data_IF_242326441974
#
_entry.id   IF_242326441974
#
_cell.length_a   1.000
_cell.length_b   1.000
_cell.length_c   1.000
_cell.angle_alpha   90.00
_cell.angle_beta   90.00
_cell.angle_gamma   90.00
#
_symmetry.space_group_name_H-M   'P 1'
#
loop_
_entity.id
_entity.type
_entity.pdbx_description
1 polymer ?
#
# COMPACT_ATOMS: atom_id res chain seq x y z
N UNK A 1 -76.19 12.80 7.67
CA UNK A 1 -75.34 12.68 6.74
C UNK A 1 -73.73 12.95 7.80
N UNK A 2 -72.95 12.12 7.74
CA UNK A 2 -71.82 12.02 8.41
C UNK A 2 -71.06 12.88 7.64
N UNK A 3 -69.84 13.75 8.58
CA UNK A 3 -68.93 14.41 8.21
C UNK A 3 -67.32 14.36 9.51
N UNK A 4 -66.99 13.17 9.78
CA UNK A 4 -65.56 13.22 9.95
C UNK A 4 -64.86 14.29 10.78
N UNK A 5 -64.54 13.67 11.75
CA UNK A 5 -63.36 14.24 12.20
C UNK A 5 -61.81 13.79 11.85
N UNK A 6 -61.10 14.86 11.18
CA UNK A 6 -59.92 14.73 11.31
C UNK A 6 -58.66 14.88 12.11
N UNK A 7 -58.49 13.66 12.80
CA UNK A 7 -57.58 13.91 13.81
C UNK A 7 -56.24 13.91 12.82
N UNK A 8 -55.33 14.68 13.26
CA UNK A 8 -53.99 14.79 12.89
C UNK A 8 -53.77 13.50 13.29
N UNK A 9 -53.44 12.70 13.12
CA UNK A 9 -52.33 11.04 13.53
C UNK A 9 -50.84 12.50 13.17
N UNK A 10 -50.17 12.46 14.28
CA UNK A 10 -48.77 12.47 14.72
C UNK A 10 -48.02 11.51 13.67
N UNK A 11 -48.32 11.34 12.88
CA UNK A 11 -47.13 9.86 12.41
C UNK A 11 -45.74 10.17 13.42
N UNK A 12 -45.49 9.85 14.19
CA UNK A 12 -43.91 9.36 14.65
C UNK A 12 -43.37 8.84 13.59
N UNK A 13 -42.38 9.60 12.94
CA UNK A 13 -42.13 9.07 11.82
C UNK A 13 -40.22 8.24 12.46
N UNK A 14 -41.24 7.09 12.65
CA UNK A 14 -39.93 6.14 12.99
C UNK A 14 -39.34 6.16 11.91
N UNK A 15 -37.97 6.84 12.16
CA UNK A 15 -36.49 6.35 11.07
C UNK A 15 -36.48 4.78 11.77
N UNK A 16 -36.66 3.72 10.71
CA UNK A 16 -35.70 2.77 10.62
C UNK A 16 -34.54 3.15 10.19
N UNK A 17 -33.95 3.36 11.40
CA UNK A 17 -32.31 3.50 11.47
C UNK A 17 -32.06 2.21 11.00
N UNK A 18 -30.71 1.72 10.03
CA UNK A 18 -30.60 0.76 9.56
C UNK A 18 -29.48 0.20 11.05
N UNK A 19 -29.35 -1.14 11.29
CA UNK A 19 -28.37 -1.56 12.17
C UNK A 19 -26.94 -1.32 11.64
N UNK A 20 -26.92 -0.76 10.62
CA UNK A 20 -25.09 -0.08 10.27
C UNK A 20 -25.29 1.51 10.79
N UNK A 21 -26.50 2.30 10.95
CA UNK A 21 -26.36 3.06 11.82
C UNK A 21 -26.64 3.17 13.04
N UNK A 22 -26.87 2.03 13.58
CA UNK A 22 -26.98 2.22 15.24
C UNK A 22 -25.46 1.51 15.60
N UNK A 23 -25.00 0.74 14.77
CA UNK A 23 -23.26 0.13 15.55
C UNK A 23 -22.58 1.75 14.88
N UNK A 24 -22.79 2.34 14.17
CA UNK A 24 -21.85 3.43 14.06
C UNK A 24 -21.99 4.32 15.25
N UNK A 25 -23.70 5.08 15.58
CA UNK A 25 -23.63 5.52 16.16
C UNK A 25 -22.67 5.30 18.11
N UNK A 26 -23.15 3.63 18.23
CA UNK A 26 -22.47 3.31 19.37
C UNK A 26 -21.12 3.29 19.25
N UNK A 27 -20.47 3.25 18.30
CA UNK A 27 -19.09 3.24 18.60
C UNK A 27 -18.53 4.68 18.51
N UNK A 28 -19.25 5.65 18.62
CA UNK A 28 -19.16 6.87 18.44
C UNK A 28 -19.59 7.59 20.06
N UNK A 29 -20.53 6.61 20.41
CA UNK A 29 -20.68 6.92 21.91
C UNK A 29 -19.63 6.41 22.80
N UNK A 30 -18.95 4.94 22.66
CA UNK A 30 -18.15 4.48 23.38
C UNK A 30 -17.05 5.39 22.69
N UNK A 31 -16.83 6.44 21.91
CA UNK A 31 -15.25 6.85 21.32
C UNK A 31 -14.45 6.12 20.63
N UNK A 32 -14.68 5.19 20.15
CA UNK A 32 -14.01 4.83 19.09
C UNK A 32 -13.70 5.16 18.25
N UNK A 33 -12.41 5.06 17.62
CA UNK A 33 -11.54 6.09 16.95
C UNK A 33 -12.56 6.39 15.87
N UNK A 34 -13.08 7.62 15.36
CA UNK A 34 -13.44 7.73 14.52
C UNK A 34 -12.82 8.91 13.47
N UNK A 35 -11.71 8.26 12.60
CA UNK A 35 -10.83 8.55 11.26
C UNK A 35 -10.00 8.06 10.70
N UNK A 36 -10.15 6.50 10.59
CA UNK A 36 -9.25 6.70 9.17
C UNK A 36 -10.28 5.64 7.96
N UNK A 37 -10.68 7.04 7.19
CA UNK A 37 -11.14 7.19 5.74
C UNK A 37 -12.08 6.47 5.45
N UNK A 38 -13.55 6.49 4.47
CA UNK A 38 -13.83 7.81 3.41
C UNK A 38 -15.06 7.60 3.27
N UNK A 39 -15.78 8.90 3.44
CA UNK A 39 -16.74 9.61 2.90
C UNK A 39 -18.50 8.73 2.95
N UNK A 40 -18.26 7.74 2.71
CA UNK A 40 -18.92 6.89 2.51
C UNK A 40 -19.53 5.29 3.13
N UNK A 41 -20.22 5.37 4.01
CA UNK A 41 -20.20 4.50 5.23
C UNK A 41 -21.25 3.52 4.97
N UNK A 42 -22.16 4.07 3.98
CA UNK A 42 -23.61 2.20 3.93
C UNK A 42 -22.65 1.00 2.88
N UNK A 43 -21.85 1.05 2.57
CA UNK A 43 -21.33 0.07 1.28
C UNK A 43 -20.85 -1.21 2.47
N UNK A 44 -19.69 -1.21 2.74
CA UNK A 44 -19.39 -2.04 3.76
C UNK A 44 -20.44 -2.96 4.79
N UNK A 45 -21.20 -2.07 5.75
CA UNK A 45 -21.79 -2.27 6.37
C UNK A 45 -22.97 -3.30 5.71
N UNK A 46 -23.82 -2.36 4.80
CA UNK A 46 -24.64 -3.68 4.00
C UNK A 46 -24.08 -4.44 3.40
N UNK A 47 -22.88 -4.81 2.56
CA UNK A 47 -22.35 -5.79 1.91
C UNK A 47 -22.10 -6.64 3.39
N UNK A 48 -21.18 -6.53 4.08
CA UNK A 48 -21.50 -7.35 5.46
C UNK A 48 -22.61 -7.85 5.81
N UNK A 49 -24.01 -7.15 5.86
CA UNK A 49 -25.52 -7.40 6.04
C UNK A 49 -25.74 -8.55 5.18
N UNK A 50 -25.31 -8.03 3.68
CA UNK A 50 -25.78 -9.24 2.64
C UNK A 50 -25.19 -10.27 2.55
N UNK A 51 -23.92 -10.43 2.92
CA UNK A 51 -23.42 -11.84 3.24
C UNK A 51 -23.75 -12.62 3.92
N UNK A 52 -23.74 -12.36 5.43
CA UNK A 52 -24.21 -12.73 6.94
C UNK A 52 -25.77 -12.86 7.01
N UNK A 53 -26.61 -12.25 6.50
CA UNK A 53 -28.38 -11.95 6.45
C UNK A 53 -28.69 -11.77 7.87
N UNK A 54 -29.51 -12.75 8.62
CA UNK A 54 -30.00 -12.81 9.89
C UNK A 54 -28.61 -12.81 11.22
N UNK A 55 -28.27 -13.32 10.62
CA UNK A 55 -26.88 -13.08 11.62
C UNK A 55 -26.20 -12.32 11.83
N UNK A 56 -25.99 -11.30 10.98
CA UNK A 56 -25.65 -9.65 10.99
C UNK A 56 -26.30 -9.05 12.28
N UNK A 57 -28.20 -9.12 12.37
CA UNK A 57 -28.70 -8.23 12.96
C UNK A 57 -28.53 -8.69 14.21
N UNK A 58 -28.37 -10.28 14.98
CA UNK A 58 -28.15 -10.89 15.71
C UNK A 58 -26.66 -10.55 16.14
N UNK A 59 -25.75 -9.97 15.77
CA UNK A 59 -24.57 -9.85 15.76
C UNK A 59 -24.57 -8.33 16.42
N UNK A 60 -25.13 -7.19 15.68
CA UNK A 60 -25.34 -5.70 15.66
C UNK A 60 -26.21 -5.72 17.24
N UNK A 61 -27.14 -6.41 17.58
CA UNK A 61 -27.69 -6.46 18.48
C UNK A 61 -26.97 -6.42 19.70
N UNK A 62 -26.36 -7.11 20.08
CA UNK A 62 -25.14 -8.07 20.49
C UNK A 62 -24.31 -6.93 21.00
N UNK A 63 -23.71 -6.18 19.84
CA UNK A 63 -22.55 -4.94 20.34
C UNK A 63 -23.42 -4.15 21.11
N UNK A 64 -24.40 -3.44 20.27
CA UNK A 64 -25.60 -2.06 20.95
C UNK A 64 -25.26 -2.54 22.06
N UNK A 65 -26.38 -3.60 22.90
CA UNK A 65 -26.15 -3.62 23.85
C UNK A 65 -25.33 -3.52 25.01
N UNK A 66 -24.27 -3.92 24.31
CA UNK A 66 -22.92 -4.40 25.33
C UNK A 66 -22.12 -2.96 25.69
N UNK A 67 -21.69 -2.96 26.99
CA UNK A 67 -21.13 -1.31 27.79
C UNK A 67 -19.91 -0.99 27.27
N UNK A 68 -19.75 0.28 27.23
CA UNK A 68 -18.41 0.83 26.61
C UNK A 68 -17.04 0.30 26.94
N UNK A 69 -17.06 0.53 28.10
CA UNK A 69 -15.73 -0.16 29.12
C UNK A 69 -15.03 -1.88 28.71
N UNK A 70 -16.23 -2.10 27.46
CA UNK A 70 -15.79 -4.03 27.25
C UNK A 70 -14.97 -4.09 26.25
N UNK A 71 -13.43 -4.09 26.35
CA UNK A 71 -12.56 -4.37 25.51
C UNK A 71 -12.39 -5.50 24.81
N UNK A 72 -13.71 -6.98 25.09
CA UNK A 72 -13.70 -7.90 23.86
C UNK A 72 -15.06 -8.50 23.91
N UNK A 73 -16.14 -7.40 23.45
CA UNK A 73 -17.44 -7.45 23.20
C UNK A 73 -17.47 -7.91 22.16
N UNK A 74 -17.05 -7.26 20.97
CA UNK A 74 -16.96 -7.64 19.72
C UNK A 74 -16.65 -9.10 19.06
N UNK A 75 -15.50 -9.46 19.89
CA UNK A 75 -15.26 -10.85 19.76
C UNK A 75 -15.72 -11.96 19.86
N UNK A 76 -16.26 -11.58 21.55
CA UNK A 76 -17.61 -12.48 21.76
C UNK A 76 -18.96 -12.35 21.25
N UNK A 77 -19.66 -10.94 21.12
CA UNK A 77 -20.77 -11.33 19.62
C UNK A 77 -20.39 -12.07 18.42
N UNK A 78 -19.14 -12.03 17.92
CA UNK A 78 -18.79 -12.31 16.91
C UNK A 78 -18.75 -14.15 17.33
N UNK A 79 -18.60 -14.49 18.42
CA UNK A 79 -18.26 -16.03 18.38
C UNK A 79 -19.58 -16.39 18.89
N UNK A 80 -20.10 -15.97 19.52
CA UNK A 80 -21.53 -16.30 19.57
C UNK A 80 -22.88 -16.41 18.91
N UNK A 81 -22.75 -15.35 17.90
CA UNK A 81 -23.45 -15.49 16.99
C UNK A 81 -23.04 -15.47 15.73
N UNK A 82 -21.83 -15.71 15.32
CA UNK A 82 -21.39 -16.18 13.62
C UNK A 82 -20.58 -16.85 14.30
N UNK A 83 -20.37 -18.20 14.11
CA UNK A 83 -19.81 -19.68 14.54
C UNK A 83 -18.65 -19.52 14.11
N UNK A 84 -17.91 -20.19 12.56
CA UNK A 84 -16.97 -20.19 12.74
C UNK A 84 -17.12 -19.51 10.71
N UNK A 85 -16.54 -17.85 11.16
CA UNK A 85 -16.73 -16.88 9.90
C UNK A 85 -15.04 -17.23 9.88
N UNK A 86 -14.88 -16.21 8.33
CA UNK A 86 -13.41 -16.28 8.26
C UNK A 86 -12.71 -15.27 8.49
N UNK A 87 -11.32 -15.07 8.66
CA UNK A 87 -10.39 -14.12 9.23
C UNK A 87 -10.89 -12.90 8.40
N UNK A 88 -11.40 -12.53 7.38
CA UNK A 88 -11.72 -11.48 6.49
C UNK A 88 -13.22 -11.07 7.19
N UNK A 89 -14.11 -11.93 7.03
CA UNK A 89 -15.14 -11.99 7.32
C UNK A 89 -15.49 -10.71 9.08
N UNK A 90 -14.67 -11.76 10.05
CA UNK A 90 -14.25 -11.10 11.32
C UNK A 90 -13.67 -10.35 11.23
N UNK A 91 -13.16 -9.47 10.48
CA UNK A 91 -12.47 -8.18 10.35
C UNK A 91 -12.85 -7.19 9.95
N UNK A 92 -13.68 -7.57 8.73
CA UNK A 92 -14.95 -6.66 8.55
C UNK A 92 -15.85 -6.43 9.58
N UNK A 93 -16.38 -6.89 10.15
CA UNK A 93 -17.37 -7.26 11.29
C UNK A 93 -17.08 -6.06 12.28
N UNK A 94 -14.89 -6.39 12.96
CA UNK A 94 -14.82 -5.59 13.81
C UNK A 94 -14.98 -4.09 13.08
N UNK A 95 -14.48 -3.74 12.21
CA UNK A 95 -14.43 -2.50 11.78
C UNK A 95 -16.17 -2.06 11.63
N UNK A 96 -17.29 -2.51 10.93
CA UNK A 96 -18.31 -2.05 11.28
C UNK A 96 -18.47 -1.95 12.77
N UNK A 97 -18.51 -2.51 13.10
CA UNK A 97 -18.64 -2.43 15.15
C UNK A 97 -18.10 -0.96 15.64
N UNK A 98 -16.79 -0.98 15.15
CA UNK A 98 -16.15 0.22 15.56
C UNK A 98 -16.24 1.64 14.88
N UNK A 99 -16.99 1.45 13.89
CA UNK A 99 -17.24 2.22 12.84
C UNK A 99 -15.91 2.76 12.07
N UNK A 100 -15.14 2.11 11.65
CA UNK A 100 -13.88 2.12 10.96
C UNK A 100 -14.34 1.81 9.58
N UNK A 101 -13.84 2.25 8.97
CA UNK A 101 -13.64 1.87 6.79
C UNK A 101 -12.78 1.35 7.41
N UNK A 102 -12.48 -0.01 6.81
CA UNK A 102 -11.17 -1.10 6.33
C UNK A 102 -10.50 -0.47 4.80
N UNK A 103 -10.00 0.46 4.74
CA UNK A 103 -9.12 1.24 3.63
C UNK A 103 -8.31 -0.38 2.02
N UNK A 104 -8.66 -0.60 1.43
CA UNK A 104 -7.81 -1.15 0.44
C UNK A 104 -8.45 -2.91 0.55
N UNK A 105 -10.07 -3.30 1.41
CA UNK A 105 -9.94 -4.33 1.50
C UNK A 105 -11.38 -5.01 0.82
N UNK A 106 -10.94 -5.49 -0.42
CA UNK A 106 -11.94 -5.83 -1.45
C UNK A 106 -12.95 -7.33 -1.13
N UNK A 107 -13.77 -7.32 -1.80
CA UNK A 107 -15.01 -8.07 -1.45
C UNK A 107 -14.46 -9.28 -0.50
N UNK A 108 -12.87 -9.72 -1.09
CA UNK A 108 -12.66 -11.27 -0.49
C UNK A 108 -11.10 -11.21 0.87
N UNK A 109 -11.44 -9.87 0.91
CA UNK A 109 -9.67 -9.23 1.32
C UNK A 109 -8.92 -9.49 0.28
N UNK A 110 -8.76 -9.86 -0.65
CA UNK A 110 -7.50 -10.49 -1.40
C UNK A 110 -6.43 -9.75 -1.58
N UNK A 111 -7.01 -8.37 -1.65
CA UNK A 111 -5.50 -7.52 -1.97
C UNK A 111 -4.93 -7.36 -0.35
N UNK A 112 -5.93 -7.73 0.93
CA UNK A 112 -5.06 -7.84 2.06
C UNK A 112 -4.22 -8.85 2.00
N UNK A 113 -4.65 -10.30 1.59
CA UNK A 113 -4.28 -11.63 1.71
C UNK A 113 -2.73 -11.67 0.69
N UNK A 114 -3.26 -10.94 -0.08
CA UNK A 114 -1.60 -10.68 -1.28
C UNK A 114 -0.36 -10.40 -0.53
N UNK A 115 -0.83 -9.09 0.20
CA UNK A 115 0.12 -8.47 0.69
C UNK A 115 0.67 -9.65 2.13
N UNK A 116 -0.43 -10.38 2.89
CA UNK A 116 -0.06 -11.34 4.53
C UNK A 116 -0.64 -12.32 3.95
N UNK A 117 0.64 -13.45 3.54
CA UNK A 117 0.45 -14.58 3.30
C UNK A 117 -0.73 -15.35 4.24
N UNK A 118 -1.77 -16.10 3.91
CA UNK A 118 -2.88 -16.81 4.44
C UNK A 118 -3.02 -16.71 6.38
N UNK A 119 -1.71 -17.48 6.50
CA UNK A 119 -1.02 -17.62 7.79
C UNK A 119 -0.59 -16.16 8.59
N UNK A 120 0.13 -14.97 7.89
CA UNK A 120 0.03 -13.87 8.57
C UNK A 120 -1.24 -13.12 8.66
N UNK A 121 -2.20 -13.37 7.35
CA UNK A 121 -3.33 -12.97 7.68
C UNK A 121 -4.38 -12.81 8.92
N UNK A 122 -4.37 -14.17 9.59
CA UNK A 122 -5.01 -14.59 10.61
C UNK A 122 -4.29 -14.00 11.60
N UNK A 123 -2.98 -14.33 12.12
CA UNK A 123 -2.37 -13.30 12.98
C UNK A 123 -2.85 -11.81 12.81
N UNK A 124 -2.83 -11.41 11.97
CA UNK A 124 -2.90 -9.68 11.74
C UNK A 124 -4.33 -9.55 12.29
N UNK A 125 -5.03 -10.08 11.38
CA UNK A 125 -6.53 -10.13 11.93
C UNK A 125 -6.60 -10.24 13.81
N UNK A 126 -6.42 -11.22 14.24
CA UNK A 126 -5.99 -11.56 15.79
C UNK A 126 -5.70 -10.12 16.47
N UNK A 127 -4.58 -10.09 15.87
CA UNK A 127 -3.71 -8.74 16.61
C UNK A 127 -4.66 -7.76 16.63
N UNK A 128 -5.43 -6.99 15.62
CA UNK A 128 -6.49 -6.08 15.39
C UNK A 128 -7.49 -6.20 16.18
N UNK A 129 -8.36 -7.03 16.54
CA UNK A 129 -9.31 -7.61 17.07
C UNK A 129 -9.05 -7.67 18.75
N UNK A 130 -8.28 -7.53 19.32
CA UNK A 130 -7.85 -8.23 20.76
C UNK A 130 -8.56 -7.24 21.34
N UNK A 131 -8.59 -6.26 21.43
CA UNK A 131 -8.90 -4.98 21.94
C UNK A 131 -10.38 -4.40 21.76
N UNK A 132 -10.97 -5.54 20.87
CA UNK A 132 -12.30 -5.20 20.44
C UNK A 132 -12.18 -3.64 19.20
N UNK A 133 -12.16 -2.28 20.19
CA UNK A 133 -11.91 -1.31 19.03
C UNK A 133 -10.62 -0.28 19.54
N UNK A 134 -10.27 -0.10 18.38
CA UNK A 134 -9.31 1.82 18.82
C UNK A 134 -10.20 2.79 19.99
N UNK A 135 -9.39 3.25 20.66
CA UNK A 135 -10.08 4.40 21.35
C UNK A 135 -9.32 5.87 21.07
N UNK A 136 -9.66 5.93 20.03
CA UNK A 136 -9.33 7.32 19.05
C UNK A 136 -7.76 7.67 18.72
N UNK A 137 -7.36 9.16 17.66
CA UNK A 137 -6.69 9.18 16.95
C UNK A 137 -5.02 8.41 16.96
N UNK A 138 -5.00 8.33 18.66
CA UNK A 138 -3.45 8.19 18.81
C UNK A 138 -3.19 6.20 18.86
N UNK A 139 -4.66 5.41 18.73
CA UNK A 139 -4.43 3.87 18.72
C UNK A 139 -3.96 3.38 17.65
N UNK A 140 -2.37 3.34 17.86
CA UNK A 140 -1.64 2.84 16.04
C UNK A 140 -1.58 1.48 16.21
N UNK A 141 -2.82 0.59 16.64
CA UNK A 141 -2.54 -0.60 17.34
C UNK A 141 -2.78 -1.55 15.78
N UNK A 142 -3.36 -0.99 14.23
CA UNK A 142 -3.35 -1.63 13.14
C UNK A 142 -1.76 -1.72 12.41
N UNK A 143 -1.01 -0.15 12.84
CA UNK A 143 0.57 -0.19 12.01
C UNK A 143 1.21 -1.71 13.19
N UNK A 144 1.40 -1.32 14.59
CA UNK A 144 2.28 -2.19 15.16
C UNK A 144 1.39 -3.79 14.81
N UNK A 145 0.33 -4.16 14.73
CA UNK A 145 -0.22 -5.10 13.85
C UNK A 145 0.54 -5.98 12.54
N UNK A 146 0.43 -4.79 12.02
CA UNK A 146 1.16 -5.09 10.93
C UNK A 146 2.38 -5.14 10.61
N UNK A 147 3.58 -4.40 11.73
CA UNK A 147 4.72 -4.45 12.05
C UNK A 147 5.06 -5.58 12.40
N UNK A 148 4.16 -6.48 13.12
CA UNK A 148 4.66 -7.86 14.25
C UNK A 148 4.47 -8.91 13.25
N UNK A 149 3.69 -8.88 12.65
CA UNK A 149 3.13 -10.02 11.75
C UNK A 149 3.61 -9.71 10.21
N UNK A 150 3.16 -8.86 9.45
CA UNK A 150 4.21 -8.64 7.90
C UNK A 150 5.83 -8.52 8.51
N UNK A 151 6.43 -9.34 7.92
CA UNK A 151 7.84 -9.27 7.71
C UNK A 151 8.67 -8.31 7.60
N UNK A 152 9.65 -7.64 8.08
CA UNK A 152 9.96 -6.24 7.98
C UNK A 152 10.59 -6.15 6.23
N UNK A 153 10.61 -6.69 5.70
CA UNK A 153 11.17 -6.80 4.54
C UNK A 153 10.26 -6.59 3.47
N UNK A 154 8.64 -6.95 3.70
CA UNK A 154 7.40 -6.13 2.94
C UNK A 154 6.99 -4.83 4.29
N UNK A 155 7.58 -4.29 5.23
CA UNK A 155 7.02 -3.60 5.32
C UNK A 155 7.33 -2.46 4.95
N UNK A 156 9.00 -2.67 5.18
CA UNK A 156 10.18 -1.57 4.48
C UNK A 156 10.40 -1.27 2.81
N UNK A 157 9.54 -2.31 2.01
CA UNK A 157 9.18 -2.10 0.85
C UNK A 157 8.09 -1.09 0.88
N UNK A 158 6.89 -1.66 1.45
CA UNK A 158 5.72 -0.93 1.65
C UNK A 158 5.91 0.81 1.68
N UNK A 159 6.64 1.05 3.10
CA UNK A 159 6.79 2.16 3.47
C UNK A 159 8.15 3.13 2.40
N UNK A 160 8.38 2.20 1.50
CA UNK A 160 9.87 3.01 0.90
C UNK A 160 8.84 2.96 -0.44
N UNK A 161 7.58 2.38 -0.95
CA UNK A 161 7.16 2.91 -1.98
C UNK A 161 5.82 3.98 -1.70
N UNK A 162 5.00 3.82 -0.99
CA UNK A 162 4.46 4.72 -0.21
C UNK A 162 5.48 6.37 -0.64
N UNK A 163 6.68 6.36 -0.19
CA UNK A 163 7.24 7.60 -0.19
C UNK A 163 7.83 7.71 -1.45
N UNK A 164 8.58 7.09 -2.03
CA UNK A 164 8.94 7.30 -3.58
C UNK A 164 7.89 7.67 -4.41
N UNK A 165 6.16 6.86 -3.70
CA UNK A 165 5.78 7.18 -4.92
C UNK A 165 4.99 8.86 -4.51
N UNK A 166 4.90 9.25 -3.50
CA UNK A 166 4.48 11.09 -2.86
C UNK A 166 5.38 11.73 -3.71
N UNK A 167 6.90 11.46 -3.59
CA UNK A 167 8.12 12.03 -4.19
C UNK A 167 8.13 12.08 -5.47
N UNK A 168 7.57 11.45 -6.45
CA UNK A 168 6.91 11.10 -7.94
C UNK A 168 5.86 11.94 -8.24
N UNK A 169 4.86 12.00 -6.90
CA UNK A 169 3.28 13.16 -7.57
C UNK A 169 3.81 14.36 -7.36
N UNK A 170 4.83 14.79 -6.06
CA UNK A 170 5.74 16.41 -6.34
C UNK A 170 6.20 16.29 -7.47
N UNK A 171 7.05 15.61 -8.20
CA UNK A 171 7.98 15.97 -9.07
C UNK A 171 7.09 15.61 -10.66
N UNK A 172 5.93 15.39 -10.40
CA UNK A 172 5.07 15.21 -11.94
C UNK A 172 4.85 16.40 -12.81
N UNK A 173 5.39 15.91 -14.26
CA UNK A 173 5.85 17.34 -15.03
C UNK A 173 6.93 18.26 -15.32
N UNK A 174 8.02 17.62 -14.44
CA UNK A 174 9.15 18.02 -14.30
C UNK A 174 10.21 17.42 -15.76
N UNK A 175 10.15 16.82 -16.39
CA UNK A 175 10.31 16.70 -17.81
C UNK A 175 11.18 15.30 -18.26
N UNK A 176 11.95 15.34 -17.19
CA UNK A 176 13.71 14.61 -17.09
C UNK A 176 12.97 12.84 -16.60
N UNK A 177 13.64 12.07 -18.09
CA UNK A 177 12.77 10.45 -17.75
C UNK A 177 13.87 9.68 -18.21
N UNK A 178 15.01 9.97 -17.42
CA UNK A 178 15.70 8.18 -17.72
C UNK A 178 15.91 7.52 -16.26
N UNK A 179 16.10 8.68 -15.52
CA UNK A 179 16.95 8.40 -14.34
C UNK A 179 16.46 8.26 -12.62
N UNK A 180 15.15 8.48 -12.56
CA UNK A 180 14.23 8.27 -11.58
C UNK A 180 13.79 6.75 -11.89
N UNK A 181 13.62 5.82 -10.48
CA UNK A 181 12.34 4.55 -10.69
C UNK A 181 10.99 5.45 -10.89
N UNK A 182 10.50 5.70 -12.12
CA UNK A 182 9.86 6.70 -12.36
C UNK A 182 8.05 6.07 -12.43
N UNK A 183 7.71 6.53 -11.88
CA UNK A 183 6.11 6.21 -11.72
C UNK A 183 5.49 5.32 -12.13
N UNK A 184 5.86 4.11 -11.05
CA UNK A 184 5.17 2.66 -11.04
C UNK A 184 4.40 2.58 -10.23
N UNK A 185 3.20 1.82 -10.71
CA UNK A 185 1.95 1.71 -9.49
C UNK A 185 2.68 1.15 -8.12
N UNK A 186 1.64 1.28 -7.09
CA UNK A 186 2.14 0.25 -5.99
C UNK A 186 3.07 -1.15 -6.01
N UNK A 187 2.13 -1.99 -7.32
CA UNK A 187 2.26 -2.81 -7.36
C UNK A 187 3.75 -3.58 -8.48
N UNK A 188 4.18 -2.46 -9.20
CA UNK A 188 5.66 -2.40 -9.77
C UNK A 188 6.76 -2.12 -8.73
N UNK A 189 6.38 -0.89 -7.56
CA UNK A 189 7.33 -0.57 -6.92
C UNK A 189 7.48 -1.37 -5.64
N UNK A 190 6.57 -1.89 -5.54
CA UNK A 190 6.68 -3.33 -4.66
C UNK A 190 8.00 -4.89 -5.63
N UNK A 191 7.77 -4.64 -6.53
CA UNK A 191 8.54 -5.63 -7.77
C UNK A 191 10.38 -4.97 -7.10
N UNK A 192 9.63 -4.15 -7.23
CA UNK A 192 11.69 -3.57 -6.98
C UNK A 192 12.33 -4.40 -5.56
N UNK A 193 11.65 -5.27 -4.66
CA UNK A 193 12.06 -5.92 -3.90
C UNK A 193 12.29 -6.97 -4.28
N UNK A 194 12.70 -7.65 -5.51
CA UNK A 194 12.60 -8.47 -6.10
C UNK A 194 14.21 -8.60 -6.43
N UNK A 195 14.96 -7.28 -6.74
CA UNK A 195 15.97 -6.72 -7.53
C UNK A 195 16.71 -6.04 -6.16
N UNK A 196 16.07 -5.47 -5.25
CA UNK A 196 16.83 -4.68 -4.40
C UNK A 196 16.61 -5.26 -2.94
N UNK A 197 17.50 -5.01 -1.96
CA UNK A 197 17.32 -4.60 -0.53
C UNK A 197 16.03 -4.33 -0.21
N UNK A 198 15.20 -4.90 0.47
CA UNK A 198 14.04 -3.78 1.12
C UNK A 198 14.65 -2.45 1.98
N UNK A 199 15.78 -3.18 2.91
CA UNK A 199 16.39 -1.87 3.48
C UNK A 199 16.74 -0.42 2.79
N UNK A 200 17.44 -0.84 1.66
CA UNK A 200 18.58 -0.16 0.77
C UNK A 200 17.23 0.71 -0.02
N UNK A 201 16.61 0.09 -0.07
CA UNK A 201 15.17 0.56 -0.91
C UNK A 201 14.25 1.55 -0.02
N UNK A 202 14.47 1.59 1.53
CA UNK A 202 13.47 2.27 2.58
C UNK A 202 14.57 3.45 2.44
N UNK A 203 16.06 3.10 2.29
CA UNK A 203 17.16 4.07 2.89
C UNK A 203 17.32 5.42 1.49
N UNK A 204 17.07 4.39 0.17
CA UNK A 204 16.62 5.26 -1.26
C UNK A 204 15.50 6.32 -1.01
N UNK A 205 14.51 5.53 -0.93
CA UNK A 205 12.71 6.37 -0.09
C UNK A 205 13.62 7.86 0.30
N UNK A 206 13.77 7.31 1.76
CA UNK A 206 14.04 8.17 2.76
C UNK A 206 14.91 9.10 2.13
N UNK A 207 15.94 9.00 2.11
CA UNK A 207 16.69 9.98 0.82
C UNK A 207 16.04 10.86 -0.42
N UNK A 208 15.65 10.49 -1.18
CA UNK A 208 14.28 11.00 -2.32
C UNK A 208 13.95 12.47 -1.31
N UNK A 209 13.17 12.13 -0.07
CA UNK A 209 12.16 12.48 0.74
C UNK A 209 13.00 14.37 0.73
N UNK A 210 13.88 14.40 0.94
CA UNK A 210 14.99 15.68 1.06
C UNK A 210 15.46 16.23 -0.54
N UNK A 211 14.93 15.27 -1.39
CA UNK A 211 15.86 15.63 -2.89
C UNK A 211 14.68 16.93 -3.43
N UNK A 212 15.19 17.86 -4.15
CA UNK A 212 14.66 18.97 -5.33
C UNK A 212 14.07 17.87 -6.45
N UNK A 213 13.39 18.37 -7.05
CA UNK A 213 12.95 17.52 -8.50
C UNK A 213 13.93 17.58 -9.64
N UNK A 214 14.77 18.68 -9.44
CA UNK A 214 15.89 19.13 -10.46
C UNK A 214 17.27 18.96 -9.98
N UNK A 215 17.47 18.41 -8.81
CA UNK A 215 18.36 18.31 -8.59
C UNK A 215 19.40 16.55 -9.07
N UNK A 216 19.97 16.73 -10.36
CA UNK A 216 20.20 15.39 -10.40
C UNK A 216 21.18 14.87 -9.59
N UNK A 217 22.31 15.90 -9.14
CA UNK A 217 22.85 15.41 -8.27
C UNK A 217 22.33 14.33 -6.91
N UNK A 218 21.83 15.35 -5.92
CA UNK A 218 21.08 14.62 -4.93
C UNK A 218 20.19 13.24 -5.25
N UNK A 219 19.99 13.11 -6.43
CA UNK A 219 19.20 12.06 -7.00
C UNK A 219 20.11 10.80 -7.10
N UNK A 220 21.40 11.24 -7.74
CA UNK A 220 22.15 10.08 -8.00
C UNK A 220 23.00 9.61 -6.41
N UNK A 221 23.02 10.74 -5.73
CA UNK A 221 23.53 10.02 -4.34
C UNK A 221 22.71 9.04 -3.83
N UNK A 222 21.45 9.58 -3.87
CA UNK A 222 20.18 8.33 -3.45
C UNK A 222 20.13 7.32 -3.78
N UNK A 223 20.05 7.25 -5.33
CA UNK A 223 20.60 6.03 -5.96
C UNK A 223 21.74 5.06 -5.57
N UNK A 224 22.54 5.43 -5.02
CA UNK A 224 23.95 4.86 -4.56
C UNK A 224 24.00 4.11 -3.30
N UNK A 225 22.34 4.39 -2.46
CA UNK A 225 21.67 3.65 -0.98
C UNK A 225 21.49 2.36 -1.82
N UNK A 226 20.72 2.50 -2.92
CA UNK A 226 20.29 1.09 -3.43
C UNK A 226 21.09 -0.27 -3.32
N UNK A 227 20.90 -1.25 -2.94
CA UNK A 227 21.66 -2.86 -2.86
C UNK A 227 20.93 -3.63 -3.57
N UNK A 228 21.71 -4.53 -4.31
CA UNK A 228 21.28 -5.53 -5.20
C UNK A 228 21.46 -6.59 -4.61
N UNK A 229 20.11 -7.60 -4.81
CA UNK A 229 20.11 -9.17 -4.44
C UNK A 229 21.22 -9.64 -5.20
N UNK A 230 20.97 -9.74 -6.27
CA UNK A 230 22.48 -10.15 -7.24
C UNK A 230 22.57 -9.06 -8.53
N UNK A 231 23.87 -8.73 -8.75
CA UNK A 231 24.43 -7.88 -10.17
C UNK A 231 24.77 -8.79 -10.71
N UNK A 232 24.81 -9.67 -10.86
CA UNK A 232 25.13 -11.01 -11.23
C UNK A 232 25.06 -11.13 -13.55
N UNK A 233 23.28 -10.33 -13.66
CA UNK A 233 23.00 -10.03 -14.91
C UNK A 233 23.71 -9.01 -15.69
N UNK A 234 24.04 -7.78 -15.11
CA UNK A 234 24.12 -6.46 -15.19
C UNK A 234 25.70 -6.36 -15.37
N UNK A 235 26.79 -6.84 -14.61
CA UNK A 235 27.93 -6.62 -14.71
C UNK A 235 28.66 -6.55 -15.56
N UNK A 236 28.69 -7.55 -16.46
CA UNK A 236 29.10 -7.95 -18.03
C UNK A 236 29.17 -6.77 -18.89
N UNK A 237 27.75 -6.26 -19.18
CA UNK A 237 26.95 -5.23 -19.99
C UNK A 237 27.93 -3.82 -19.19
N UNK A 238 28.12 -3.73 -18.05
CA UNK A 238 28.28 -2.23 -17.46
C UNK A 238 29.95 -2.06 -17.53
N UNK A 239 30.62 -3.25 -17.23
CA UNK A 239 32.22 -3.59 -17.82
C UNK A 239 32.59 -3.14 -19.14
N UNK A 240 31.64 -3.21 -19.99
CA UNK A 240 31.69 -3.15 -21.45
C UNK A 240 31.17 -1.90 -21.59
N UNK A 241 30.61 -1.00 -20.83
CA UNK A 241 30.26 0.35 -21.53
C UNK A 241 30.65 1.40 -20.65
N UNK A 242 31.68 1.09 -19.82
CA UNK A 242 32.88 1.65 -18.68
C UNK A 242 33.65 1.40 -20.03
N UNK A 243 34.57 0.44 -20.55
CA UNK A 243 35.33 0.20 -21.17
C UNK A 243 35.40 0.98 -22.59
N UNK A 244 34.14 1.27 -23.01
CA UNK A 244 33.78 2.05 -24.43
C UNK A 244 33.81 3.91 -23.95
N UNK A 245 33.47 3.95 -23.00
CA UNK A 245 33.74 5.22 -22.26
C UNK A 245 34.75 5.70 -22.34
N UNK A 246 35.78 4.97 -21.64
CA UNK A 246 37.36 4.99 -21.13
C UNK A 246 37.98 5.24 -22.59
N UNK A 247 37.67 4.53 -23.56
CA UNK A 247 38.06 4.22 -24.99
C UNK A 247 37.65 5.96 -25.78
N UNK A 248 36.62 6.68 -25.22
CA UNK A 248 36.46 7.75 -25.91
C UNK A 248 36.86 8.76 -25.60
N UNK A 249 37.90 8.68 -24.60
CA UNK A 249 38.37 9.67 -23.96
C UNK A 249 38.17 10.75 -23.06
N UNK A 250 36.46 10.04 -22.84
CA UNK A 250 35.40 10.94 -21.59
C UNK A 250 36.41 10.14 -20.14
N UNK A 251 36.97 11.51 -19.41
CA UNK A 251 36.70 11.55 -18.20
C UNK A 251 35.16 10.89 -17.64
N UNK A 252 34.52 10.39 -17.56
CA UNK A 252 33.43 9.89 -16.82
C UNK A 252 34.14 9.43 -15.34
N UNK A 253 34.84 9.94 -14.74
CA UNK A 253 35.65 9.85 -13.46
C UNK A 253 35.04 8.68 -13.29
N UNK A 254 35.99 7.45 -13.04
CA UNK A 254 35.39 6.03 -12.72
C UNK A 254 33.79 5.83 -12.36
N UNK A 255 32.92 5.87 -13.72
CA UNK A 255 31.22 5.41 -13.18
C UNK A 255 31.65 3.81 -12.77
N UNK A 256 31.39 3.57 -10.73
CA UNK A 256 31.86 2.64 -10.54
C UNK A 256 30.88 1.57 -11.56
N UNK A 257 31.24 0.37 -11.37
CA UNK A 257 30.41 -0.75 -12.09
C UNK A 257 29.12 -0.97 -11.29
N UNK A 258 28.82 -0.35 -10.14
CA UNK A 258 27.84 -0.70 -9.06
C UNK A 258 26.99 0.32 -9.51
N UNK A 259 27.12 1.52 -10.22
CA UNK A 259 26.62 2.42 -10.36
C UNK A 259 25.42 2.11 -11.68
N UNK A 260 26.73 1.70 -12.50
CA UNK A 260 25.87 1.18 -13.73
C UNK A 260 24.90 -0.09 -13.80
N UNK A 261 25.31 -0.71 -12.63
CA UNK A 261 24.49 -2.26 -12.25
C UNK A 261 23.17 -1.65 -12.03
N UNK A 262 22.88 -0.55 -10.79
CA UNK A 262 21.88 -0.32 -10.15
C UNK A 262 20.94 0.55 -11.16
N UNK A 263 21.71 1.31 -11.90
CA UNK A 263 20.66 2.03 -13.38
C UNK A 263 20.16 1.15 -14.18
N UNK A 264 21.07 -0.04 -14.31
CA UNK A 264 20.39 -1.16 -15.27
C UNK A 264 19.61 -2.31 -14.66
N UNK A 265 19.23 -2.50 -13.72
CA UNK A 265 19.08 -3.75 -12.79
C UNK A 265 17.20 -3.95 -12.76
N UNK A 266 16.68 -2.87 -13.25
CA UNK A 266 15.56 -3.12 -13.48
C UNK A 266 14.54 -3.34 -14.92
N UNK A 267 15.80 -3.43 -15.86
CA UNK A 267 15.88 -4.02 -16.92
C UNK A 267 16.08 -5.57 -17.58
N UNK A 268 15.34 -6.08 -18.25
CA UNK A 268 15.48 -7.29 -19.01
C UNK A 268 17.25 -7.81 -19.18
N UNK A 269 17.79 -8.11 -18.54
CA UNK A 269 19.17 -8.63 -18.94
C UNK A 269 19.85 -8.54 -20.45
N UNK A 270 19.12 -9.45 -21.36
CA UNK A 270 19.15 -9.59 -23.01
C UNK A 270 18.92 -8.26 -23.60
N UNK A 271 17.98 -7.11 -23.35
CA UNK A 271 17.94 -5.93 -23.13
C UNK A 271 18.96 -4.58 -23.08
N UNK A 272 19.42 -4.94 -21.53
CA UNK A 272 20.28 -4.10 -21.24
C UNK A 272 22.30 -4.71 -22.28
N UNK A 273 22.05 -6.04 -22.65
CA UNK A 273 23.11 -6.25 -23.51
C UNK A 273 23.05 -5.58 -24.90
N UNK A 274 21.70 -5.76 -25.30
CA UNK A 274 21.26 -4.91 -26.82
C UNK A 274 21.92 -3.67 -26.35
N UNK A 275 21.18 -2.94 -25.69
CA UNK A 275 21.47 -1.28 -25.28
C UNK A 275 22.71 -0.79 -25.40
N UNK A 276 23.85 -1.90 -24.63
CA UNK A 276 25.30 -1.62 -24.46
C UNK A 276 25.45 -1.86 -26.06
N UNK A 277 25.14 -3.12 -26.47
CA UNK A 277 26.07 -3.10 -27.73
C UNK A 277 25.41 -1.95 -28.98
N UNK A 278 24.70 -1.47 -28.57
CA UNK A 278 23.87 -0.03 -29.67
C UNK A 278 25.17 0.85 -29.28
N UNK A 279 24.87 1.18 -28.47
CA UNK A 279 26.15 2.35 -27.78
C UNK A 279 27.18 2.64 -28.36
N UNK A 280 28.03 1.21 -28.24
CA UNK A 280 29.19 0.54 -29.09
C UNK A 280 29.64 0.75 -30.09
N UNK A 281 28.35 1.15 -30.98
CA UNK A 281 28.29 1.33 -32.76
C UNK A 281 28.00 2.30 -32.81
N UNK A 282 28.13 3.98 -31.79
CA UNK A 282 27.87 5.39 -31.96
C UNK A 282 29.22 5.38 -31.84
N UNK A 283 29.62 6.51 -32.47
CA UNK A 283 30.58 7.66 -32.34
C UNK A 283 30.35 8.49 -31.23
N UNK A 284 32.11 8.43 -30.34
CA UNK A 284 32.47 8.93 -29.20
C UNK A 284 31.29 10.23 -29.16
N UNK A 285 30.37 10.46 -28.20
CA UNK A 285 30.21 11.93 -27.88
C UNK A 285 28.98 12.15 -28.33
N UNK A 286 28.11 10.83 -29.03
CA UNK A 286 26.73 11.25 -29.81
C UNK A 286 25.96 11.53 -28.92
N UNK A 287 25.24 12.39 -29.08
CA UNK A 287 24.38 12.88 -28.03
C UNK A 287 22.92 12.12 -27.99
N UNK A 288 22.78 11.39 -29.15
CA UNK A 288 21.05 10.88 -29.62
C UNK A 288 21.42 9.59 -28.94
N UNK A 289 22.09 8.89 -28.17
CA UNK A 289 22.27 7.93 -27.33
C UNK A 289 20.75 7.77 -26.55
N UNK A 290 20.05 8.57 -26.37
CA UNK A 290 18.53 8.38 -25.51
C UNK A 290 17.58 8.00 -26.21
N UNK A 291 17.75 8.77 -28.07
CA UNK A 291 17.06 8.43 -28.74
C UNK A 291 17.29 7.16 -29.83
N UNK A 292 17.90 6.79 -29.99
CA UNK A 292 18.58 5.98 -31.01
C UNK A 292 18.74 4.49 -29.88
N UNK A 293 19.43 4.60 -28.67
CA UNK A 293 19.85 3.16 -28.33
C UNK A 293 18.51 3.07 -27.13
N UNK A 294 18.46 3.54 -26.15
CA UNK A 294 17.33 3.60 -25.00
C UNK A 294 16.10 2.82 -25.60
N UNK A 295 15.88 3.32 -26.60
CA UNK A 295 14.42 2.62 -27.03
C UNK A 295 14.23 1.13 -26.95
N UNK A 296 15.89 0.49 -26.94
CA UNK A 296 16.19 -1.36 -26.80
C UNK A 296 16.01 -1.37 -25.41
N UNK A 297 16.12 -1.02 -24.03
CA UNK A 297 15.64 -0.95 -22.81
C UNK A 297 13.99 -1.59 -23.04
N UNK A 298 14.52 -2.68 -21.94
CA UNK A 298 12.71 -3.64 -21.80
C UNK A 298 12.96 -3.93 -20.20
N UNK A 299 11.47 -3.43 -19.55
CA UNK A 299 11.49 -3.35 -18.29
C UNK A 299 11.25 -5.01 -18.14
N UNK A 300 11.37 -5.44 -17.16
CA UNK A 300 10.95 -6.84 -16.45
C UNK A 300 9.57 -7.22 -15.94
#
# INVERSE_FOLDING_TARGET
>A
MLRTSVLLGVAASLACTTPCDDLKSRAHECRASPGRYVDDQESVCTEVRGELQADFDSFAACVEESPCDDNARIDRCQQQTLGEVTYCVRFKLWAAACGLEPIGVEDDCAALSEGMFGEGFARWVACVTDDACPRGDDDSRYEQCQEGIVPSTVTDLFDACVVIMQWSEQCAGNGFEPFVVHEMGLAQCLAEGEIFTASAYLEYAYCLEGIACDDIAGRLDCLLRLELIDPSPVIAPCERLIAFSDSCGSDLGGGSIDVCARLFARFVPASVDAFVSCVEQLPCGDADVAVVCAPRLQLE
#
